data_IF_302630688657
#
_entry.id   IF_302630688657
#
_cell.length_a   1.000
_cell.length_b   1.000
_cell.length_c   1.000
_cell.angle_alpha   90.00
_cell.angle_beta   90.00
_cell.angle_gamma   90.00
#
_symmetry.space_group_name_H-M   'P 1'
#
loop_
_entity.id
_entity.type
_entity.pdbx_description
1 polymer ?
#
# COMPACT_ATOMS: atom_id res chain seq x y z
N UNK A 1 -0.04 18.86 -5.85
CA UNK A 1 -0.55 19.29 -4.34
C UNK A 1 0.21 18.24 -3.05
N UNK A 2 0.46 19.12 -2.31
CA UNK A 2 1.53 18.23 -0.91
C UNK A 2 0.21 17.58 -0.42
N UNK A 3 0.25 16.35 0.21
CA UNK A 3 -0.16 15.87 1.26
C UNK A 3 -1.15 16.30 1.93
N UNK A 4 -0.34 17.47 2.69
CA UNK A 4 -1.35 17.95 3.93
C UNK A 4 -2.30 18.91 3.63
N UNK A 5 -2.27 19.10 2.26
CA UNK A 5 -3.86 20.28 1.53
C UNK A 5 -4.61 19.30 0.97
N UNK A 6 -3.77 17.53 0.77
CA UNK A 6 -5.05 16.58 0.19
C UNK A 6 -6.14 16.31 1.50
N UNK A 7 -5.20 16.09 2.22
CA UNK A 7 -5.56 15.61 4.00
C UNK A 7 -6.86 16.56 4.57
N UNK A 8 -6.40 18.10 4.21
CA UNK A 8 -7.44 19.58 4.51
C UNK A 8 -8.71 19.10 3.72
N UNK A 9 -8.80 19.18 2.45
CA UNK A 9 -9.78 18.90 1.40
C UNK A 9 -10.41 17.54 2.19
N UNK A 10 -9.97 16.72 2.16
CA UNK A 10 -11.30 15.19 2.98
C UNK A 10 -11.48 15.27 4.30
N UNK A 11 -11.34 16.14 5.03
CA UNK A 11 -11.66 16.44 6.65
C UNK A 11 -12.48 17.36 6.56
N UNK A 12 -12.27 18.65 5.67
CA UNK A 12 -13.67 19.58 5.61
C UNK A 12 -14.60 19.24 4.60
N UNK A 13 -14.36 18.02 3.77
CA UNK A 13 -15.09 17.45 2.47
C UNK A 13 -16.25 16.89 3.28
N UNK A 14 -16.07 16.61 4.70
CA UNK A 14 -16.96 15.25 5.02
C UNK A 14 -16.98 14.15 4.36
N UNK A 15 -16.24 13.51 3.95
CA UNK A 15 -16.27 12.30 2.48
C UNK A 15 -16.63 11.30 3.57
N UNK A 16 -16.85 11.10 4.75
CA UNK A 16 -16.81 9.78 5.53
C UNK A 16 -18.39 9.41 5.70
N UNK A 17 -18.33 7.94 5.40
CA UNK A 17 -19.72 7.21 5.96
C UNK A 17 -20.56 7.95 4.62
N UNK A 18 -19.86 8.64 3.89
CA UNK A 18 -21.21 9.40 2.28
C UNK A 18 -20.90 8.08 1.03
N UNK A 19 -21.95 7.31 0.75
CA UNK A 19 -22.16 6.74 -0.49
C UNK A 19 -21.50 7.14 -1.72
N UNK A 20 -21.01 6.46 -2.38
CA UNK A 20 -20.10 6.69 -3.55
C UNK A 20 -21.17 7.58 -4.53
N UNK A 21 -22.19 7.50 -4.27
CA UNK A 21 -23.21 7.81 -5.15
C UNK A 21 -23.89 9.32 -5.15
N UNK A 22 -23.84 9.91 -3.68
CA UNK A 22 -23.69 11.26 -2.85
C UNK A 22 -22.52 11.74 -2.51
N UNK A 23 -21.42 11.02 -2.90
CA UNK A 23 -19.99 11.46 -3.01
C UNK A 23 -19.62 12.34 -4.37
N UNK A 24 -19.67 11.54 -5.35
CA UNK A 24 -19.35 11.23 -6.75
C UNK A 24 -20.43 11.98 -7.95
N UNK A 25 -20.84 12.82 -7.24
CA UNK A 25 -21.77 12.88 -8.47
C UNK A 25 -22.10 13.18 -10.16
N UNK A 26 -20.88 13.80 -10.20
CA UNK A 26 -20.12 13.91 -11.71
C UNK A 26 -19.86 12.94 -12.15
N UNK A 27 -19.21 12.01 -11.99
CA UNK A 27 -18.33 11.32 -11.70
C UNK A 27 -18.85 9.19 -12.61
N UNK A 28 -19.30 8.48 -13.17
CA UNK A 28 -19.88 7.41 -13.87
C UNK A 28 -19.23 6.38 -12.88
N UNK A 29 -19.57 6.14 -11.34
CA UNK A 29 -18.90 5.36 -11.00
C UNK A 29 -19.44 3.84 -10.87
N UNK A 30 -20.19 3.29 -12.30
CA UNK A 30 -20.40 2.18 -13.05
C UNK A 30 -18.96 1.50 -13.36
N UNK A 31 -18.37 3.09 -14.37
CA UNK A 31 -16.95 2.66 -14.90
C UNK A 31 -15.38 2.62 -13.63
N UNK A 32 -16.04 2.85 -12.40
CA UNK A 32 -15.03 2.31 -11.73
C UNK A 32 -15.31 0.92 -11.27
N UNK A 33 -14.04 0.04 -12.08
CA UNK A 33 -14.08 -1.06 -11.75
C UNK A 33 -13.79 -1.48 -10.21
N UNK A 34 -13.52 -2.82 -9.46
CA UNK A 34 -12.97 -3.19 -7.98
C UNK A 34 -11.87 -2.63 -7.83
N UNK A 35 -10.70 -2.13 -9.40
CA UNK A 35 -9.65 -2.00 -8.61
C UNK A 35 -9.02 0.27 -8.79
N UNK A 36 -10.46 0.58 -9.04
CA UNK A 36 -10.68 2.13 -9.29
C UNK A 36 -10.91 3.02 -8.30
N UNK A 37 -10.91 2.48 -7.20
CA UNK A 37 -11.25 3.15 -5.87
C UNK A 37 -10.43 4.19 -5.46
N UNK A 38 -8.77 3.77 -5.22
CA UNK A 38 -8.02 5.05 -5.14
C UNK A 38 -8.19 6.16 -6.47
N UNK A 39 -8.32 6.13 -7.68
CA UNK A 39 -8.66 7.11 -8.72
C UNK A 39 -9.79 7.92 -8.62
N UNK A 40 -11.03 7.62 -8.07
CA UNK A 40 -11.83 8.08 -7.74
C UNK A 40 -11.95 9.23 -6.41
N UNK A 41 -10.58 8.84 -5.45
CA UNK A 41 -10.03 9.54 -4.65
C UNK A 41 -9.40 10.78 -5.10
N UNK A 42 -8.23 10.21 -6.01
CA UNK A 42 -7.45 11.41 -6.79
C UNK A 42 -8.26 12.12 -7.55
N UNK A 43 -9.23 11.85 -8.58
CA UNK A 43 -9.93 12.55 -9.49
C UNK A 43 -11.02 13.74 -8.06
N UNK A 44 -11.40 13.39 -7.14
CA UNK A 44 -12.40 14.24 -6.12
C UNK A 44 -10.75 15.05 -5.11
N UNK A 45 -9.43 14.71 -5.25
CA UNK A 45 -8.71 15.55 -5.03
C UNK A 45 -8.18 16.32 -5.59
N UNK A 46 -8.65 16.60 -7.33
CA UNK A 46 -8.19 17.14 -8.72
C UNK A 46 -6.75 16.81 -8.70
N UNK A 47 -6.18 15.44 -8.67
CA UNK A 47 -4.98 15.13 -9.03
C UNK A 47 -5.21 14.70 -10.52
N UNK A 48 -4.19 15.17 -11.06
CA UNK A 48 -3.52 14.37 -12.58
C UNK A 48 -2.93 12.80 -12.51
N UNK A 49 -3.25 12.55 -13.50
CA UNK A 49 -3.24 11.10 -13.29
C UNK A 49 -1.67 11.28 -14.23
N UNK A 50 -0.72 10.56 -13.66
CA UNK A 50 0.46 11.36 -13.56
C UNK A 50 1.68 10.39 -13.51
N UNK A 51 2.84 9.51 -14.20
CA UNK A 51 3.53 8.77 -13.74
C UNK A 51 4.33 8.87 -12.83
N UNK A 52 4.33 9.82 -11.58
CA UNK A 52 4.65 9.99 -10.82
C UNK A 52 4.99 8.69 -9.60
N UNK A 53 6.41 8.49 -8.91
CA UNK A 53 6.77 7.80 -7.83
C UNK A 53 5.62 7.79 -6.92
N UNK A 54 5.02 9.08 -6.89
CA UNK A 54 4.05 9.11 -5.78
C UNK A 54 2.67 9.64 -5.86
N UNK A 55 1.93 9.95 -5.27
CA UNK A 55 0.67 10.15 -5.47
C UNK A 55 0.62 11.64 -5.27
N UNK A 56 1.05 12.43 -4.55
CA UNK A 56 1.17 13.81 -3.43
C UNK A 56 2.80 13.77 -4.53
N UNK A 57 3.37 15.42 -3.54
CA UNK A 57 4.67 15.89 -4.08
C UNK A 57 5.35 15.07 -2.85
N UNK A 58 4.99 14.99 -1.69
CA UNK A 58 5.76 14.48 -0.67
C UNK A 58 4.70 13.32 0.64
N UNK A 59 4.24 12.66 -0.20
CA UNK A 59 3.57 11.58 0.19
C UNK A 59 2.14 10.37 -0.94
N UNK A 60 1.73 9.77 -0.34
CA UNK A 60 1.43 8.42 -1.40
C UNK A 60 -0.26 8.53 -0.55
N UNK A 61 -1.16 8.09 -1.19
CA UNK A 61 -3.19 7.89 -1.22
C UNK A 61 -2.92 6.63 -1.23
N UNK A 62 -3.93 5.94 -0.29
CA UNK A 62 -3.87 4.23 0.23
C UNK A 62 -5.35 4.07 0.70
N UNK A 63 -5.93 3.44 -0.04
CA UNK A 63 -7.53 2.76 0.24
C UNK A 63 -7.13 0.94 0.47
N UNK A 64 -8.34 0.77 1.69
CA UNK A 64 -8.25 -0.65 1.35
C UNK A 64 -8.99 -0.81 1.78
N UNK A 65 -9.92 -2.52 1.44
CA UNK A 65 -10.89 -3.08 1.98
C UNK A 65 -11.13 -2.93 3.33
N UNK A 66 -12.61 -2.45 3.62
CA UNK A 66 -12.28 -2.12 4.87
C UNK A 66 -13.90 -3.19 5.83
N UNK A 67 -13.75 -4.04 7.30
CA UNK A 67 -15.30 -4.08 7.70
C UNK A 67 -15.66 -2.55 7.84
N UNK A 68 -17.04 -2.66 8.62
CA UNK A 68 -17.72 -1.77 9.47
C UNK A 68 -17.37 -0.34 9.92
N UNK A 69 -16.17 -1.22 11.28
CA UNK A 69 -15.31 -0.45 11.87
C UNK A 69 -14.03 0.37 11.35
N UNK A 70 -14.69 -0.17 10.58
CA UNK A 70 -12.78 0.63 9.88
C UNK A 70 -11.40 -1.04 9.48
N UNK A 71 -11.97 -1.93 10.01
CA UNK A 71 -11.15 -3.14 10.32
C UNK A 71 -10.42 -3.52 8.56
N UNK A 72 -9.33 -3.45 8.33
CA UNK A 72 -8.41 -4.07 7.21
C UNK A 72 -9.22 -5.40 6.80
N UNK A 73 -9.40 -5.77 5.83
CA UNK A 73 -10.36 -6.80 4.91
C UNK A 73 -9.43 -7.81 4.48
N UNK A 74 -8.18 -7.11 3.69
CA UNK A 74 -6.77 -7.79 2.83
C UNK A 74 -5.38 -7.16 3.26
N UNK A 75 -4.59 -7.28 2.72
CA UNK A 75 -3.39 -7.02 2.30
C UNK A 75 -3.33 -5.54 1.45
N UNK A 76 -2.43 -4.93 1.16
CA UNK A 76 -2.38 -3.49 0.45
C UNK A 76 -1.53 -3.21 -0.26
N UNK A 77 -1.21 -3.41 -1.28
CA UNK A 77 -0.45 -3.17 -2.33
C UNK A 77 0.85 -1.99 -2.29
N UNK A 78 1.84 -2.06 -2.17
CA UNK A 78 3.07 -0.95 -1.88
C UNK A 78 3.29 -0.83 -3.71
N UNK A 79 4.35 -1.43 -4.00
CA UNK A 79 4.86 -1.62 -4.89
C UNK A 79 5.79 -2.57 -5.45
N UNK A 80 6.01 -2.90 -6.94
CA UNK A 80 6.41 -3.84 -7.33
C UNK A 80 8.00 -4.21 -7.29
N UNK A 81 8.54 -5.33 -6.88
CA UNK A 81 10.00 -5.57 -6.67
C UNK A 81 11.04 -5.33 -7.98
N UNK A 82 10.64 -6.18 -9.22
CA UNK A 82 11.48 -6.18 -10.06
C UNK A 82 12.74 -5.74 -10.40
N UNK A 83 12.46 -4.27 -10.68
CA UNK A 83 13.43 -3.03 -11.01
C UNK A 83 14.43 -2.85 -9.89
N UNK A 84 14.47 -3.84 -8.46
CA UNK A 84 15.31 -3.25 -7.42
C UNK A 84 15.42 -4.33 -6.65
N UNK A 85 15.50 -5.47 -6.99
CA UNK A 85 15.69 -6.51 -6.45
C UNK A 85 17.00 -6.52 -6.22
N UNK A 86 18.25 -6.40 -7.12
CA UNK A 86 19.03 -6.57 -6.93
C UNK A 86 19.76 -5.32 -6.13
N UNK A 87 18.98 -3.74 -5.76
CA UNK A 87 19.65 -3.64 -4.95
C UNK A 87 19.31 -3.83 -3.63
N UNK A 88 18.57 -4.33 -3.15
CA UNK A 88 17.79 -4.96 -2.20
C UNK A 88 19.60 -6.16 -2.24
N UNK A 89 19.42 -7.23 -2.92
CA UNK A 89 20.64 -8.19 -2.34
C UNK A 89 22.19 -7.28 -2.31
N UNK A 90 22.23 -6.03 -3.23
CA UNK A 90 23.41 -5.66 -2.54
C UNK A 90 23.58 -4.32 -1.38
N UNK A 91 22.88 -4.63 -0.10
CA UNK A 91 22.62 -3.85 0.90
C UNK A 91 22.17 -2.88 0.84
N UNK A 92 20.91 -2.19 0.32
CA UNK A 92 20.12 -1.33 0.25
C UNK A 92 19.66 -1.06 1.62
N UNK A 93 20.04 -0.25 2.23
CA UNK A 93 19.21 0.05 3.36
C UNK A 93 17.68 0.90 3.31
N UNK A 94 16.75 0.31 4.37
CA UNK A 94 14.89 0.42 3.93
C UNK A 94 14.98 1.78 4.18
N UNK A 95 15.66 2.97 5.01
CA UNK A 95 15.42 4.33 4.90
C UNK A 95 15.84 4.77 2.98
N UNK A 96 16.91 4.14 2.26
CA UNK A 96 17.69 4.37 0.85
C UNK A 96 16.23 3.66 0.04
N UNK A 97 15.44 2.79 0.46
CA UNK A 97 14.78 2.06 -0.28
C UNK A 97 13.42 3.09 -0.82
N UNK A 98 13.23 2.75 -2.22
CA UNK A 98 12.20 3.26 -2.94
C UNK A 98 10.62 2.58 -1.91
N UNK A 99 10.72 1.43 -1.03
CA UNK A 99 9.48 0.86 -0.26
C UNK A 99 9.14 1.83 0.55
N UNK A 100 10.52 2.48 1.31
CA UNK A 100 10.34 3.21 2.66
C UNK A 100 9.49 4.67 1.83
N UNK A 101 10.21 5.42 0.29
CA UNK A 101 9.79 6.10 0.22
C UNK A 101 8.25 6.31 -0.06
N UNK A 102 8.00 5.02 -0.47
CA UNK A 102 6.37 5.06 -0.74
C UNK A 102 5.72 5.00 0.57
N UNK A 103 5.87 4.54 1.57
CA UNK A 103 5.43 4.79 3.35
C UNK A 103 5.66 5.19 3.79
N UNK A 104 6.36 6.33 4.22
CA UNK A 104 6.94 7.02 5.08
C UNK A 104 6.17 7.78 5.58
N UNK A 105 5.41 8.10 4.70
CA UNK A 105 4.23 9.43 4.43
C UNK A 105 3.12 9.23 3.59
N UNK A 106 1.55 8.80 4.05
CA UNK A 106 0.60 8.68 3.60
C UNK A 106 -0.87 9.09 4.04
N UNK A 107 -1.88 9.22 3.46
CA UNK A 107 -3.08 9.32 3.86
C UNK A 107 -4.10 8.05 3.36
N UNK A 108 -4.49 7.11 4.61
CA UNK A 108 -4.63 5.82 4.63
C UNK A 108 -5.94 6.22 5.10
N UNK A 109 -7.37 5.13 3.97
CA UNK A 109 -9.01 5.59 4.13
C UNK A 109 -9.08 4.18 4.10
N UNK A 110 -9.62 3.66 5.19
CA UNK A 110 -10.81 2.61 4.60
C UNK A 110 -11.69 2.30 3.54
N UNK A 111 -12.39 1.85 3.43
CA UNK A 111 -13.28 1.73 2.15
C UNK A 111 -14.30 0.28 2.30
N UNK A 112 -15.55 1.11 3.22
CA UNK A 112 -17.07 -0.17 3.14
C UNK A 112 -17.17 -0.70 1.96
N UNK A 113 -17.14 -1.93 1.48
CA UNK A 113 -17.64 -2.30 0.33
C UNK A 113 -18.66 -3.68 0.55
N UNK A 114 -19.71 -3.19 1.58
CA UNK A 114 -21.03 -4.29 1.72
C UNK A 114 -22.01 -4.68 0.55
N UNK A 115 -21.85 -3.51 -0.50
CA UNK A 115 -23.04 -3.72 -1.29
C UNK A 115 -22.03 -4.64 -2.63
N UNK A 116 -22.87 -5.18 -3.43
CA UNK A 116 -22.12 -5.30 -4.62
C UNK A 116 -22.11 -4.24 -5.59
N UNK A 117 -22.82 -3.01 -5.37
CA UNK A 117 -22.80 -1.71 -6.04
C UNK A 117 -22.32 -1.12 -5.73
N UNK A 118 -21.14 -0.68 -5.88
CA UNK A 118 -19.76 0.37 -6.07
C UNK A 118 -20.81 1.88 -5.58
N UNK A 119 -21.64 1.89 -6.07
CA UNK A 119 -22.33 3.41 -5.68
C UNK A 119 -22.91 3.40 -4.47
N UNK A 120 -22.88 2.26 -3.46
CA UNK A 120 -23.41 2.19 -2.21
C UNK A 120 -22.14 1.89 -0.91
N UNK A 121 -20.65 1.64 -1.56
CA UNK A 121 -20.03 2.06 -0.95
C UNK A 121 -19.31 3.16 -0.21
N UNK A 122 -18.80 3.39 0.29
CA UNK A 122 -18.37 5.01 1.33
C UNK A 122 -16.36 4.43 2.01
N UNK A 123 -16.33 6.08 2.27
CA UNK A 123 -14.93 6.25 3.16
C UNK A 123 -15.22 5.81 4.29
N UNK A 124 -14.62 5.41 5.03
CA UNK A 124 -13.84 5.57 7.04
C UNK A 124 -13.27 6.92 6.78
N UNK A 125 -13.12 7.40 8.28
CA UNK A 125 -12.80 8.51 8.02
C UNK A 125 -10.86 8.47 7.84
N UNK A 126 -10.51 9.40 7.34
CA UNK A 126 -8.90 9.44 6.70
C UNK A 126 -8.17 9.51 7.94
N UNK A 127 -6.90 8.90 7.80
CA UNK A 127 -5.84 8.33 9.10
C UNK A 127 -5.15 9.33 8.04
N UNK A 128 -4.16 10.11 8.70
CA UNK A 128 -2.62 10.54 8.92
C UNK A 128 -1.89 9.54 9.27
N UNK A 129 -0.97 9.34 8.09
CA UNK A 129 0.48 8.44 8.42
C UNK A 129 1.88 9.42 8.85
N UNK A 130 2.27 9.50 9.12
CA UNK A 130 4.16 9.86 8.51
C UNK A 130 5.10 8.38 9.96
N UNK A 131 6.09 7.99 9.58
CA UNK A 131 7.46 7.78 10.34
C UNK A 131 8.77 8.09 9.97
N UNK A 132 9.32 8.26 10.66
CA UNK A 132 11.16 8.46 10.78
C UNK A 132 11.62 8.08 11.50
N UNK A 133 13.38 7.80 11.52
CA UNK A 133 14.05 7.07 12.39
C UNK A 133 13.93 7.47 13.77
N UNK A 134 13.75 6.16 14.34
CA UNK A 134 13.81 6.36 15.71
C UNK A 134 12.50 6.00 16.27
N UNK A 135 11.10 5.77 15.26
CA UNK A 135 9.86 5.63 15.70
C UNK A 135 9.68 3.96 15.72
N UNK A 136 8.61 3.69 16.74
CA UNK A 136 8.42 2.33 16.92
C UNK A 136 7.84 1.89 15.38
N UNK A 137 7.32 2.39 14.88
CA UNK A 137 6.43 1.86 13.03
C UNK A 137 7.64 1.96 12.22
N UNK A 138 8.96 2.76 12.10
CA UNK A 138 9.85 2.89 11.57
C UNK A 138 10.66 1.41 11.81
N UNK A 139 10.83 1.17 13.02
CA UNK A 139 12.15 0.16 13.64
C UNK A 139 11.22 -1.64 12.74
N UNK A 140 9.87 -1.37 13.37
CA UNK A 140 9.29 -2.29 12.79
C UNK A 140 9.22 -2.56 11.67
N UNK A 141 8.95 -1.80 10.46
CA UNK A 141 9.20 -2.03 9.02
C UNK A 141 10.51 -2.08 8.80
N UNK A 142 11.24 -1.54 8.94
CA UNK A 142 13.17 -2.03 8.72
C UNK A 142 13.66 -3.04 9.52
N UNK A 143 13.16 -3.45 10.55
CA UNK A 143 13.24 -5.54 10.89
C UNK A 143 12.50 -5.90 9.94
N UNK A 144 11.45 -5.81 9.59
CA UNK A 144 10.30 -6.93 8.62
C UNK A 144 11.14 -6.88 7.05
N UNK A 145 11.64 -5.10 6.65
CA UNK A 145 12.32 -5.13 5.23
C UNK A 145 13.63 -6.14 5.31
N UNK A 146 14.44 -6.02 6.53
CA UNK A 146 15.64 -6.70 6.27
C UNK A 146 15.05 -8.27 6.67
N UNK A 147 14.37 -8.57 7.06
CA UNK A 147 14.11 -9.78 7.10
C UNK A 147 13.90 -10.78 5.99
N UNK A 148 12.78 -9.75 5.38
CA UNK A 148 12.41 -10.21 3.75
C UNK A 148 13.55 -10.55 3.14
N UNK A 149 14.50 -9.54 2.97
CA UNK A 149 15.56 -9.66 2.23
C UNK A 149 16.03 -10.71 2.38
N UNK A 150 16.67 -11.22 3.89
CA UNK A 150 17.26 -12.37 4.73
C UNK A 150 16.09 -14.05 3.92
N UNK A 151 15.05 -13.41 4.33
CA UNK A 151 14.34 -14.71 3.55
C UNK A 151 14.80 -15.36 2.09
N UNK A 152 14.49 -14.09 1.03
CA UNK A 152 15.07 -13.97 -0.36
C UNK A 152 16.60 -14.49 -0.11
N UNK A 153 17.12 -14.08 0.25
CA UNK A 153 18.21 -14.30 -0.54
C UNK A 153 18.57 -16.08 -0.04
N UNK A 154 17.98 -16.19 1.45
CA UNK A 154 18.15 -17.57 1.70
C UNK A 154 17.50 -18.82 1.12
N UNK A 155 16.36 -17.78 0.67
CA UNK A 155 15.40 -19.01 -0.57
C UNK A 155 16.14 -19.24 -1.90
N UNK A 156 16.96 -18.30 -2.11
CA UNK A 156 17.77 -18.17 -3.25
C UNK A 156 19.38 -19.54 -3.36
N UNK A 157 19.58 -19.13 -1.85
CA UNK A 157 21.56 -19.51 -1.75
C UNK A 157 21.04 -20.62 -1.31
N UNK A 158 19.96 -21.26 -0.61
CA UNK A 158 20.04 -22.76 0.84
C UNK A 158 18.79 -23.45 0.33
N UNK A 159 17.74 -22.43 -0.75
CA UNK A 159 16.64 -23.09 -1.09
C UNK A 159 16.68 -23.67 -3.11
N UNK A 160 16.01 -23.70 -3.24
CA UNK A 160 15.79 -24.17 -4.77
C UNK A 160 15.64 -23.31 -5.93
N UNK A 161 16.20 -22.32 -5.27
CA UNK A 161 17.01 -21.15 -5.87
C UNK A 161 15.95 -20.46 -6.73
N UNK A 162 14.83 -20.11 -5.92
CA UNK A 162 13.98 -19.06 -6.17
C UNK A 162 13.14 -18.22 -4.99
N UNK A 163 12.58 -16.95 -5.73
CA UNK A 163 11.53 -16.20 -5.01
C UNK A 163 10.29 -16.98 -4.31
N UNK A 164 10.27 -16.77 -2.77
CA UNK A 164 9.17 -17.40 -2.31
C UNK A 164 8.26 -15.89 -1.59
N UNK A 165 6.95 -16.33 -0.94
CA UNK A 165 6.53 -15.46 -0.43
C UNK A 165 7.31 -15.34 0.93
N UNK A 166 7.84 -14.32 1.47
CA UNK A 166 8.57 -13.35 2.73
C UNK A 166 7.74 -12.82 3.36
N UNK A 167 7.82 -13.06 4.83
CA UNK A 167 6.65 -12.21 5.53
C UNK A 167 7.36 -11.53 7.13
N UNK A 168 7.20 -10.52 7.40
CA UNK A 168 7.47 -9.88 8.29
C UNK A 168 5.84 -9.24 9.01
N UNK A 169 6.38 -8.66 10.00
CA UNK A 169 4.64 -8.14 10.90
C UNK A 169 4.28 -7.68 9.78
N UNK A 170 4.11 -6.52 9.77
CA UNK A 170 4.18 -4.86 8.87
C UNK A 170 3.83 -5.41 7.56
N UNK A 171 4.81 -5.71 6.96
CA UNK A 171 5.22 -6.10 4.98
C UNK A 171 5.59 -7.38 5.37
N UNK A 172 5.10 -7.76 3.59
CA UNK A 172 5.78 -8.69 3.26
C UNK A 172 5.95 -8.53 1.87
N UNK A 173 6.49 -9.71 0.91
CA UNK A 173 6.22 -9.68 -0.44
C UNK A 173 5.65 -10.86 -0.91
N UNK A 174 4.91 -10.95 -1.78
CA UNK A 174 4.11 -12.04 -2.74
C UNK A 174 4.40 -11.71 -4.37
N UNK A 175 3.87 -12.84 -4.77
CA UNK A 175 3.87 -13.10 -6.08
C UNK A 175 2.28 -12.40 -6.46
N UNK A 176 2.61 -11.12 -8.04
CA UNK A 176 1.91 -10.05 -8.27
C UNK A 176 2.19 -9.61 -9.64
N UNK A 177 1.53 -10.72 -10.81
CA UNK A 177 1.72 -10.69 -11.62
C UNK A 177 0.64 -10.81 -12.51
N UNK A 178 0.12 -10.73 -13.68
CA UNK A 178 -0.66 -11.46 -14.97
C UNK A 178 0.08 -11.93 -15.97
N UNK A 179 -0.81 -12.53 -17.15
CA UNK A 179 -0.09 -12.82 -17.71
C UNK A 179 -0.24 -12.19 -19.03
N UNK A 180 0.69 -11.45 -19.72
CA UNK A 180 2.01 -12.31 -20.06
C UNK A 180 3.21 -12.42 -18.47
N UNK A 181 3.36 -13.11 -18.33
CA UNK A 181 4.14 -13.43 -16.56
C UNK A 181 5.47 -12.62 -17.15
N UNK A 182 5.67 -12.09 -15.69
CA UNK A 182 7.16 -11.05 -16.40
C UNK A 182 8.47 -11.59 -15.02
N UNK A 183 8.66 -12.65 -15.72
CA UNK A 183 10.19 -13.37 -14.36
C UNK A 183 10.75 -12.57 -14.20
N UNK A 184 11.44 -12.71 -12.91
CA UNK A 184 12.71 -11.69 -12.28
C UNK A 184 14.16 -11.90 -12.87
N UNK A 185 14.98 -11.83 -13.09
CA UNK A 185 16.23 -12.02 -13.52
C UNK A 185 16.98 -11.23 -12.52
N UNK A 186 17.79 -11.85 -11.45
CA UNK A 186 18.98 -11.14 -10.70
C UNK A 186 20.37 -10.77 -11.53
N UNK A 187 20.87 -9.85 -11.92
CA UNK A 187 22.38 -9.60 -11.89
C UNK A 187 23.05 -10.00 -11.18
N UNK A 188 22.59 -9.68 -9.32
CA UNK A 188 23.42 -10.41 -8.60
C UNK A 188 23.98 -12.01 -8.65
N UNK A 189 22.68 -12.61 -8.46
CA UNK A 189 22.97 -14.59 -9.05
C UNK A 189 23.25 -14.64 -10.31
N UNK A 190 23.00 -14.00 -11.63
CA UNK A 190 23.52 -13.95 -12.76
C UNK A 190 22.23 -15.04 -13.10
N UNK A 191 21.10 -14.86 -13.08
CA UNK A 191 20.19 -16.21 -13.06
C UNK A 191 18.88 -15.76 -12.67
N UNK A 192 17.45 -16.15 -13.49
CA UNK A 192 16.08 -15.95 -13.19
C UNK A 192 15.70 -16.45 -11.84
N UNK A 193 15.59 -16.09 -10.67
CA UNK A 193 15.10 -16.06 -9.67
C UNK A 193 13.21 -16.14 -9.10
N UNK A 194 12.87 -15.71 -10.32
CA UNK A 194 11.53 -16.13 -10.18
C UNK A 194 10.71 -16.15 -11.91
N UNK A 195 9.87 -16.66 -12.37
CA UNK A 195 9.00 -17.39 -13.25
C UNK A 195 7.98 -15.80 -13.30
N UNK A 196 7.43 -14.81 -12.43
CA UNK A 196 6.73 -14.37 -12.05
C UNK A 196 7.56 -12.70 -11.55
N UNK A 197 6.45 -12.05 -11.66
CA UNK A 197 6.90 -10.89 -10.59
C UNK A 197 5.84 -11.01 -9.23
N UNK A 198 6.86 -9.74 -8.23
CA UNK A 198 6.70 -10.30 -7.02
C UNK A 198 6.34 -8.50 -6.39
N UNK A 199 5.60 -8.16 -5.27
CA UNK A 199 5.57 -7.23 -4.91
C UNK A 199 5.29 -6.92 -3.12
N UNK A 200 5.64 -5.80 -2.57
CA UNK A 200 5.89 -6.03 -1.61
C UNK A 200 3.78 -5.12 -1.29
N UNK A 201 3.20 -5.90 0.08
CA UNK A 201 2.29 -5.55 0.58
C UNK A 201 2.44 -5.20 1.78
N UNK A 202 1.48 -4.04 2.67
CA UNK A 202 1.05 -3.78 3.85
C UNK A 202 0.07 -4.80 4.48
N UNK A 203 0.78 -5.55 5.59
CA UNK A 203 0.13 -6.36 5.99
C UNK A 203 -1.32 -6.09 6.83
N UNK A 204 -2.31 -6.53 7.04
CA UNK A 204 -3.45 -6.14 7.63
C UNK A 204 -3.44 -5.39 9.52
N UNK A 205 -2.38 -6.07 9.93
CA UNK A 205 -1.76 -5.97 11.10
C UNK A 205 -1.20 -4.44 11.30
N UNK A 206 -0.53 -3.94 9.83
CA UNK A 206 0.15 -3.06 10.51
C UNK A 206 -1.03 -1.51 9.93
N UNK A 207 -2.52 -1.73 9.12
CA UNK A 207 -3.03 -0.91 9.13
C UNK A 207 -4.09 -1.10 10.30
N UNK A 208 -4.04 -2.20 10.96
CA UNK A 208 -4.99 -1.98 12.32
C UNK A 208 -4.44 -1.59 13.36
N UNK A 209 -3.30 -1.39 13.67
CA UNK A 209 -2.09 -0.68 14.48
C UNK A 209 -2.72 0.63 14.11
N UNK A 210 -2.08 0.97 13.01
CA UNK A 210 -2.32 2.18 12.46
C UNK A 210 -3.89 2.69 13.06
N UNK A 211 -4.37 1.96 13.05
CA UNK A 211 -6.48 2.36 13.35
C UNK A 211 -6.04 2.46 15.02
N UNK A 212 -5.66 1.70 15.50
CA UNK A 212 -5.69 1.96 17.26
C UNK A 212 -4.89 2.93 17.45
N UNK A 213 -4.03 3.52 17.01
CA UNK A 213 -3.23 4.55 17.21
C UNK A 213 -3.99 6.11 16.97
N UNK A 214 -5.34 6.09 16.22
CA UNK A 214 -6.05 7.01 15.88
C UNK A 214 -7.13 7.11 17.06
N UNK A 215 -7.70 8.17 17.64
CA UNK A 215 -9.31 8.85 18.27
C UNK A 215 -10.40 8.54 16.98
N UNK A 216 -10.08 8.33 15.77
CA UNK A 216 -11.26 7.98 14.58
C UNK A 216 -11.58 6.31 14.49
N UNK A 217 -11.01 5.93 15.21
CA UNK A 217 -11.22 4.23 15.17
C UNK A 217 -11.33 3.84 16.62
N UNK A 218 -12.21 4.10 17.65
CA UNK A 218 -12.19 3.55 18.81
C UNK A 218 -12.30 2.13 19.35
N UNK A 219 -12.82 1.63 17.96
CA UNK A 219 -13.66 0.23 17.91
C UNK A 219 -12.85 -0.64 17.73
N UNK A 220 -11.46 -0.28 17.59
CA UNK A 220 -10.71 -1.29 16.88
C UNK A 220 -10.11 -1.89 18.11
N UNK A 221 -9.73 -3.46 18.13
CA UNK A 221 -9.70 -4.09 19.42
C UNK A 221 -7.90 -4.39 18.87
#
# INVERSE_FOLDING_TARGET
>A
MKLMDALRILENGKIENIPFKDLFLDVPIDKVNKGKVGQLLEIYLGLANTPNPLDFEDGELKTNKAKLNGEPLETMFISQISSQVDNMFSGMTFEQSWLFNKIKRMIYLPVVKLSKKPEEWYFKPPIYFETKPGEDFFAQLQDDYNNIVSQMMKSIEKGDGFLHTSNGKYIQIRTKDSKPYHPIYSKHYKKYISNKNFAFYLKKEFMTDLLKSSMKYPDII
#
